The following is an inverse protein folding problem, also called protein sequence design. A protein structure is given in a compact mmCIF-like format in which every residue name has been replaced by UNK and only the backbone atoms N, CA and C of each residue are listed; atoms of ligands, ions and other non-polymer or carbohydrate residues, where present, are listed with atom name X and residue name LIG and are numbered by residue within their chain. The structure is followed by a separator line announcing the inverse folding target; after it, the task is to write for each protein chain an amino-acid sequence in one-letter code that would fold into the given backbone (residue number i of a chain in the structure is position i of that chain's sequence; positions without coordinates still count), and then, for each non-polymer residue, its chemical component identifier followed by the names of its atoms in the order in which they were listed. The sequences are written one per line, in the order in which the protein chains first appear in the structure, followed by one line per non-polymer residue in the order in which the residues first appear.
data_IF_215996367929
#
_entry.id   IF_215996367929
#
_cell.length_a   1.000
_cell.length_b   1.000
_cell.length_c   1.000
_cell.angle_alpha   90.00
_cell.angle_beta   90.00
_cell.angle_gamma   90.00
#
_symmetry.space_group_name_H-M   'P 1'
#
loop_
_entity.id
_entity.type
_entity.pdbx_description
1 polymer ?
#
# COMPACT_ATOMS: atom_id res chain seq x y z
N UNK A 1 -21.13 16.54 -7.21
CA UNK A 1 -20.87 15.14 -7.78
C UNK A 1 -21.36 15.10 -9.39
N UNK A 2 -20.96 14.45 -9.76
CA UNK A 2 -20.60 14.47 -11.65
C UNK A 2 -21.48 13.16 -12.29
N UNK A 3 -22.39 13.20 -12.72
CA UNK A 3 -23.18 12.08 -13.09
C UNK A 3 -22.25 10.86 -13.94
N UNK A 4 -22.52 9.86 -13.99
CA UNK A 4 -22.00 8.69 -14.89
C UNK A 4 -22.06 9.20 -16.15
N UNK A 5 -23.14 9.62 -16.64
CA UNK A 5 -22.90 9.84 -18.47
C UNK A 5 -22.22 10.96 -18.84
N UNK A 6 -21.89 11.64 -18.12
CA UNK A 6 -21.23 13.45 -18.33
C UNK A 6 -19.61 12.18 -18.33
N UNK A 7 -19.10 11.56 -17.13
CA UNK A 7 -17.73 11.01 -16.73
C UNK A 7 -17.70 10.03 -18.07
N UNK A 8 -18.16 9.51 -18.48
CA UNK A 8 -18.13 7.96 -19.56
C UNK A 8 -18.06 9.08 -20.76
N UNK A 9 -18.65 10.64 -21.15
CA UNK A 9 -19.07 11.18 -22.23
C UNK A 9 -18.01 11.83 -22.69
N UNK A 10 -17.09 12.43 -21.21
CA UNK A 10 -15.64 13.18 -21.24
C UNK A 10 -14.45 12.03 -21.39
N UNK A 11 -14.74 10.36 -21.96
CA UNK A 11 -13.61 9.49 -21.69
C UNK A 11 -13.25 9.14 -20.29
N UNK A 12 -13.69 8.83 -19.16
CA UNK A 12 -13.57 8.58 -17.97
C UNK A 12 -14.15 6.95 -17.73
N UNK A 13 -13.28 6.08 -17.55
CA UNK A 13 -13.22 4.85 -17.34
C UNK A 13 -13.15 4.42 -15.68
N UNK A 14 -14.32 3.73 -15.75
CA UNK A 14 -14.13 2.51 -14.66
C UNK A 14 -13.56 1.14 -14.45
N UNK A 15 -12.80 0.73 -13.41
CA UNK A 15 -12.52 -0.70 -13.90
C UNK A 15 -13.01 -1.13 -12.20
N UNK A 16 -13.08 -2.21 -11.96
CA UNK A 16 -13.01 -3.35 -10.63
C UNK A 16 -11.40 -3.54 -10.83
N UNK A 17 -10.92 -3.35 -9.72
CA UNK A 17 -9.46 -3.60 -9.24
C UNK A 17 -9.02 -4.32 -8.53
N UNK A 18 -8.88 -5.64 -7.96
CA UNK A 18 -8.51 -6.61 -7.48
C UNK A 18 -6.79 -6.65 -7.03
N UNK A 19 -6.79 -6.13 -5.66
CA UNK A 19 -4.95 -5.90 -5.62
C UNK A 19 -4.26 -5.23 -6.45
N UNK A 20 -4.68 -4.15 -6.91
CA UNK A 20 -4.03 -3.33 -8.01
C UNK A 20 -3.78 -3.91 -9.45
N UNK A 21 -4.82 -5.04 -10.16
CA UNK A 21 -4.72 -5.33 -10.95
C UNK A 21 -3.37 -6.64 -11.38
N UNK A 22 -2.52 -6.36 -9.78
CA UNK A 22 -1.19 -7.21 -9.64
C UNK A 22 -1.45 -8.75 -9.97
N UNK A 23 -0.40 -9.48 -10.17
CA UNK A 23 -0.16 -11.14 -10.87
C UNK A 23 1.10 -11.04 -9.98
N UNK A 24 1.01 -11.37 -8.49
CA UNK A 24 2.18 -11.50 -7.77
C UNK A 24 3.43 -12.06 -7.95
N UNK A 25 2.87 -13.42 -8.93
CA UNK A 25 4.04 -13.70 -9.36
C UNK A 25 5.26 -13.55 -10.15
N UNK A 26 4.55 -12.26 -11.38
CA UNK A 26 5.50 -11.59 -12.17
C UNK A 26 5.77 -10.25 -11.60
N UNK A 27 4.61 -9.78 -10.67
CA UNK A 27 4.82 -8.12 -10.41
C UNK A 27 5.73 -7.79 -9.14
N UNK A 28 5.45 -8.73 -8.13
CA UNK A 28 6.37 -8.68 -6.80
C UNK A 28 8.09 -8.75 -6.75
N UNK A 29 8.54 -9.64 -8.28
CA UNK A 29 9.89 -9.17 -8.56
C UNK A 29 10.29 -7.99 -8.99
N UNK A 30 9.73 -7.37 -9.88
CA UNK A 30 9.85 -6.12 -9.86
C UNK A 30 9.90 -5.04 -9.46
N UNK A 31 9.00 -4.93 -8.46
CA UNK A 31 8.53 -4.05 -7.19
C UNK A 31 9.89 -4.48 -6.91
N UNK A 32 10.52 -5.10 -6.47
CA UNK A 32 11.19 -5.46 -5.22
C UNK A 32 13.08 -5.12 -6.11
N UNK A 33 12.68 -5.29 -7.67
CA UNK A 33 13.89 -4.71 -8.24
C UNK A 33 13.78 -3.04 -8.33
N UNK A 34 12.65 -2.48 -8.14
CA UNK A 34 12.71 -1.35 -8.46
C UNK A 34 13.30 -0.72 -6.83
N UNK A 35 12.60 -1.68 -5.89
CA UNK A 35 13.33 -0.97 -4.48
C UNK A 35 14.76 -1.05 -4.31
N UNK A 36 15.78 -2.22 -5.12
CA UNK A 36 16.74 -2.54 -4.96
C UNK A 36 17.43 -1.36 -5.71
N UNK A 37 17.40 -1.09 -7.02
CA UNK A 37 17.74 0.71 -7.72
C UNK A 37 17.36 1.55 -7.13
N UNK A 38 16.45 1.98 -5.87
CA UNK A 38 16.44 3.20 -5.08
C UNK A 38 15.22 3.68 -5.99
N UNK A 39 14.22 2.71 -6.69
CA UNK A 39 13.26 3.66 -7.81
C UNK A 39 12.19 3.64 -7.05
N UNK A 40 11.90 2.88 -6.55
CA UNK A 40 10.86 2.53 -5.06
C UNK A 40 11.26 2.82 -3.73
N UNK A 41 10.79 3.66 -2.90
CA UNK A 41 11.50 3.63 -1.92
C UNK A 41 10.31 3.83 -0.64
N UNK A 42 10.47 2.05 -0.46
CA UNK A 42 9.57 1.46 0.58
C UNK A 42 10.11 1.72 1.98
N UNK A 43 11.11 2.36 2.46
CA UNK A 43 11.77 2.42 3.09
C UNK A 43 11.00 3.44 4.04
N UNK A 44 10.48 4.20 3.12
CA UNK A 44 9.87 5.29 3.63
C UNK A 44 8.51 5.23 4.19
N UNK A 45 7.89 4.12 3.75
CA UNK A 45 6.16 3.48 4.21
C UNK A 45 6.54 2.74 5.75
N UNK A 46 7.69 2.55 6.07
CA UNK A 46 8.32 1.89 7.57
C UNK A 46 8.26 2.91 8.58
N UNK A 47 6.87 3.47 9.15
CA UNK A 47 7.02 4.25 10.61
C UNK A 47 7.62 3.79 11.86
N UNK A 48 7.30 2.35 11.75
CA UNK A 48 7.96 1.56 13.26
C UNK A 48 8.28 0.55 13.08
N UNK A 49 9.36 -0.09 14.27
CA UNK A 49 9.80 -1.66 14.05
C UNK A 49 9.17 -2.08 15.33
N UNK A 50 8.34 -3.15 15.68
CA UNK A 50 8.17 -3.48 16.78
C UNK A 50 8.48 -5.17 17.09
N UNK A 51 8.48 -5.20 18.95
CA UNK A 51 8.67 -6.43 18.88
C UNK A 51 7.33 -7.30 18.93
N UNK A 52 7.60 -8.79 19.12
CA UNK A 52 6.29 -9.42 19.05
C UNK A 52 4.84 -9.06 20.36
N UNK A 53 6.11 -9.09 21.41
CA UNK A 53 5.36 -8.39 22.51
C UNK A 53 4.13 -7.25 22.31
N UNK A 54 4.98 -6.48 21.63
CA UNK A 54 4.08 -5.11 21.48
C UNK A 54 2.61 -4.22 20.50
N UNK A 55 2.47 -5.58 20.09
CA UNK A 55 1.11 -6.18 19.13
C UNK A 55 -0.13 -5.34 19.53
N UNK A 56 0.16 -5.68 20.86
CA UNK A 56 -1.49 -4.17 21.25
C UNK A 56 -1.31 -2.64 20.79
N UNK A 57 -0.22 -2.82 21.71
CA UNK A 57 0.56 -1.25 21.04
C UNK A 57 0.53 -0.74 19.70
N UNK A 58 0.62 -1.13 18.50
CA UNK A 58 0.93 -1.46 17.37
C UNK A 58 -0.65 -0.96 16.91
N UNK A 59 -1.50 -1.82 17.03
CA UNK A 59 -2.96 -1.86 16.67
C UNK A 59 -3.65 -0.66 17.04
N UNK A 60 -3.69 -0.48 18.43
CA UNK A 60 -3.94 1.12 18.37
C UNK A 60 -3.30 1.85 17.89
N UNK A 61 -1.72 2.00 17.95
CA UNK A 61 -0.92 3.50 16.99
C UNK A 61 -1.77 3.70 15.61
N UNK A 62 -2.34 2.25 15.10
CA UNK A 62 -2.69 2.11 13.74
C UNK A 62 -4.27 2.35 13.85
N UNK A 63 -4.94 2.44 14.57
CA UNK A 63 -6.29 2.66 14.81
C UNK A 63 -6.52 4.47 15.16
N UNK A 64 -5.33 4.67 15.87
CA UNK A 64 -4.94 6.52 15.70
C UNK A 64 -4.86 7.13 14.83
N UNK A 65 -4.10 6.13 13.70
CA UNK A 65 -3.46 6.82 12.30
C UNK A 65 -2.18 7.36 12.66
N UNK A 66 -0.99 7.30 13.88
CA UNK A 66 -0.28 7.97 14.31
C UNK A 66 1.27 6.77 13.13
N UNK A 67 0.60 5.90 13.00
CA UNK A 67 1.59 4.97 11.60
C UNK A 67 1.17 4.87 10.52
N UNK A 68 2.31 4.55 9.41
CA UNK A 68 1.72 3.98 8.20
C UNK A 68 1.65 2.68 7.76
N UNK A 69 2.72 2.16 8.46
CA UNK A 69 3.40 0.59 8.57
C UNK A 69 4.74 0.18 10.07
N UNK A 70 3.91 -0.50 10.75
CA UNK A 70 4.67 -1.57 11.72
C UNK A 70 4.89 -2.81 10.65
N UNK A 71 6.72 -2.81 11.40
CA UNK A 71 6.75 -4.09 10.77
C UNK A 71 7.39 -4.78 12.42
N UNK A 72 6.77 -6.15 12.06
CA UNK A 72 7.51 -6.96 13.31
C UNK A 72 8.55 -7.66 13.15
N UNK A 73 9.52 -7.40 13.91
CA UNK A 73 10.89 -8.10 14.44
C UNK A 73 11.13 -9.28 15.20
N UNK A 74 11.59 -9.97 14.80
CA UNK A 74 12.01 -11.27 15.97
C UNK A 74 13.57 -10.73 16.75
#
# INVERSE_FOLDING_TARGET
EMPLIDFFSRGGSLKSSWYGDCLPERDFPMLVDLYEQGRLPLEKFVTERIGLDDIEAAFTAMHEGKVLRSVVVL
#
